data_IF_552572006417
#
_entry.id   IF_552572006417
#
_cell.length_a   1.000
_cell.length_b   1.000
_cell.length_c   1.000
_cell.angle_alpha   90.00
_cell.angle_beta   90.00
_cell.angle_gamma   90.00
#
_symmetry.space_group_name_H-M   'P 1'
#
loop_
_entity.id
_entity.type
_entity.pdbx_description
1 polymer ?
#
# COMPACT_ATOMS: atom_id res chain seq x y z
N UNK A 1 -4.91 17.02 24.29
CA UNK A 1 -3.72 16.23 23.27
C UNK A 1 -3.94 17.35 22.18
N UNK A 2 -2.29 18.21 22.33
CA UNK A 2 -2.46 19.39 21.23
C UNK A 2 -2.62 18.94 19.81
N UNK A 3 -3.44 19.27 19.01
CA UNK A 3 -3.86 18.42 17.17
C UNK A 3 -2.55 19.27 16.88
N UNK A 4 -1.17 19.53 17.16
CA UNK A 4 0.03 19.55 16.72
C UNK A 4 0.77 17.54 17.02
N UNK A 5 0.82 17.73 18.35
CA UNK A 5 0.94 16.47 18.66
C UNK A 5 0.08 15.03 18.31
N UNK A 6 -1.52 15.36 17.88
CA UNK A 6 -1.83 14.45 16.54
C UNK A 6 -1.52 14.36 15.45
N UNK A 7 -1.39 15.02 14.84
CA UNK A 7 -0.63 15.29 13.66
C UNK A 7 0.73 14.60 13.70
N UNK A 8 1.25 15.31 14.31
CA UNK A 8 3.12 14.11 14.24
C UNK A 8 2.75 12.51 14.51
N UNK A 9 1.67 12.62 15.32
CA UNK A 9 1.57 10.78 15.73
C UNK A 9 0.71 10.25 14.43
N UNK A 10 -0.43 11.08 13.73
CA UNK A 10 -0.79 10.37 12.83
C UNK A 10 0.17 9.90 11.38
N UNK A 11 1.36 11.16 11.47
CA UNK A 11 2.03 11.41 10.36
C UNK A 11 3.45 10.15 10.61
N UNK A 12 3.91 9.82 11.69
CA UNK A 12 4.71 8.55 12.12
C UNK A 12 4.33 7.50 12.21
N UNK A 13 3.00 6.85 12.11
CA UNK A 13 2.18 6.03 11.66
C UNK A 13 2.46 5.91 10.59
N UNK A 14 1.77 6.75 9.39
CA UNK A 14 1.78 6.97 8.41
C UNK A 14 2.87 5.90 7.67
N UNK A 15 3.86 6.65 8.07
CA UNK A 15 5.24 6.85 7.92
C UNK A 15 6.26 5.24 8.05
N UNK A 16 5.42 4.59 8.94
CA UNK A 16 5.66 3.01 9.92
C UNK A 16 4.78 2.19 8.45
N UNK A 17 3.52 2.41 8.06
CA UNK A 17 2.93 1.84 7.11
C UNK A 17 3.77 1.98 5.41
N UNK A 18 4.53 3.35 5.09
CA UNK A 18 5.03 3.69 3.81
C UNK A 18 6.16 2.44 4.24
N UNK A 19 6.68 2.42 5.43
CA UNK A 19 8.02 1.87 5.55
C UNK A 19 8.02 0.29 5.25
N UNK A 20 6.74 -0.08 5.65
CA UNK A 20 6.41 -1.70 5.68
C UNK A 20 5.56 -2.54 4.21
N UNK A 21 5.48 -1.22 3.26
CA UNK A 21 5.27 -1.13 2.22
C UNK A 21 6.22 -0.85 0.85
N UNK A 22 7.60 -0.14 1.65
CA UNK A 22 9.19 -0.61 1.13
C UNK A 22 9.39 -2.05 1.15
N UNK A 23 9.26 -2.08 2.40
CA UNK A 23 9.93 -3.83 2.73
C UNK A 23 8.77 -4.70 1.89
N UNK A 24 7.77 -4.98 2.17
CA UNK A 24 6.88 -5.79 1.45
C UNK A 24 7.35 -5.91 -0.26
N UNK A 25 7.63 -4.59 -0.71
CA UNK A 25 8.04 -4.63 -1.87
C UNK A 25 9.47 -5.23 -2.49
N UNK A 26 10.27 -4.91 -1.40
CA UNK A 26 11.95 -5.59 -1.49
C UNK A 26 11.27 -7.08 -1.22
N UNK A 27 10.56 -7.67 -0.24
CA UNK A 27 10.55 -9.24 -0.54
C UNK A 27 9.73 -9.94 -1.65
N UNK A 28 8.66 -9.05 -2.46
CA UNK A 28 8.80 -9.10 -3.68
C UNK A 28 9.46 -9.80 -4.89
N UNK A 29 10.00 -8.64 -4.75
CA UNK A 29 11.54 -8.64 -5.73
C UNK A 29 12.50 -9.74 -5.47
N UNK A 30 12.56 -9.83 -4.26
CA UNK A 30 13.51 -11.17 -3.75
C UNK A 30 12.90 -12.51 -4.26
N UNK A 31 11.39 -12.77 -3.75
CA UNK A 31 10.17 -13.32 -3.96
C UNK A 31 10.43 -14.01 -6.01
N UNK A 32 10.64 -12.62 -6.51
CA UNK A 32 10.62 -12.66 -7.91
C UNK A 32 12.18 -13.69 -8.72
N UNK A 33 13.22 -13.02 -7.64
CA UNK A 33 14.77 -13.57 -7.65
C UNK A 33 14.99 -15.36 -7.41
N UNK A 34 13.93 -15.65 -6.29
CA UNK A 34 14.00 -16.99 -6.16
C UNK A 34 13.05 -17.82 -6.92
N UNK A 35 12.43 -17.29 -7.36
CA UNK A 35 11.07 -18.10 -8.35
C UNK A 35 11.78 -18.41 -9.82
N UNK A 36 12.91 -16.88 -10.12
CA UNK A 36 13.60 -17.00 -11.55
C UNK A 36 15.01 -18.13 -11.20
N UNK A 37 15.40 -18.57 -9.77
CA UNK A 37 16.59 -19.65 -10.30
C UNK A 37 16.32 -21.32 -9.84
N UNK A 38 14.89 -20.98 -8.86
CA UNK A 38 14.54 -21.92 -8.00
C UNK A 38 13.35 -23.00 -8.76
N UNK A 39 12.62 -22.15 -9.68
CA UNK A 39 11.54 -22.82 -10.40
C UNK A 39 11.26 -23.30 -11.49
N UNK A 40 10.72 -24.12 -12.19
CA UNK A 40 11.22 -24.68 -13.18
C UNK A 40 11.00 -24.18 -14.33
N UNK A 41 11.15 -23.82 -15.21
CA UNK A 41 10.61 -22.85 -16.41
C UNK A 41 8.90 -23.13 -17.09
N UNK A 42 8.45 -22.21 -17.09
CA UNK A 42 6.88 -22.38 -17.23
C UNK A 42 6.18 -21.17 -17.45
N UNK A 43 5.08 -21.16 -18.09
CA UNK A 43 4.07 -19.90 -17.87
C UNK A 43 3.85 -19.80 -16.90
N UNK A 44 3.56 -20.47 -15.73
CA UNK A 44 3.08 -19.90 -14.55
C UNK A 44 4.11 -19.78 -13.65
N UNK A 45 5.25 -19.90 -13.58
CA UNK A 45 6.23 -19.57 -13.52
C UNK A 45 6.63 -18.28 -13.66
N UNK A 46 6.79 -17.84 -14.91
CA UNK A 46 7.00 -16.89 -15.68
C UNK A 46 5.94 -15.76 -15.08
N UNK A 47 5.04 -16.08 -15.21
CA UNK A 47 3.60 -14.92 -14.85
C UNK A 47 3.88 -14.65 -13.16
N UNK A 48 4.47 -16.07 -12.39
CA UNK A 48 4.76 -15.28 -10.99
C UNK A 48 5.95 -14.27 -10.99
N UNK A 49 7.36 -14.82 -11.66
CA UNK A 49 8.26 -13.85 -11.69
C UNK A 49 7.77 -12.54 -11.80
N UNK A 50 7.25 -12.06 -13.32
CA UNK A 50 7.27 -11.10 -13.85
C UNK A 50 6.02 -10.35 -12.82
N UNK A 51 4.70 -10.70 -12.56
CA UNK A 51 4.33 -10.34 -12.02
C UNK A 51 4.65 -9.69 -10.23
N UNK A 52 4.92 -10.44 -9.40
CA UNK A 52 6.10 -10.60 -8.39
C UNK A 52 6.88 -9.39 -8.24
N UNK A 53 7.92 -9.11 -9.57
CA UNK A 53 8.97 -8.33 -9.33
C UNK A 53 8.63 -6.51 -9.77
N UNK A 54 6.95 -6.81 -10.76
CA UNK A 54 6.37 -5.45 -11.28
C UNK A 54 5.78 -5.06 -9.96
N UNK A 55 5.17 -5.86 -9.64
CA UNK A 55 4.29 -5.46 -8.13
C UNK A 55 5.05 -5.03 -7.22
N UNK A 56 6.40 -5.69 -6.40
CA UNK A 56 7.00 -5.65 -5.53
C UNK A 56 7.70 -3.87 -6.00
N UNK A 57 8.16 -3.38 -7.04
CA UNK A 57 8.62 -2.10 -7.73
C UNK A 57 7.39 -1.00 -7.91
N UNK A 58 6.49 -1.67 -7.75
CA UNK A 58 5.46 -0.81 -7.67
C UNK A 58 4.86 0.00 -6.25
N UNK A 59 4.63 -0.76 -5.31
CA UNK A 59 4.79 -0.68 -3.82
C UNK A 59 5.86 -0.44 -2.89
N UNK A 60 7.13 -0.48 -3.94
CA UNK A 60 7.70 0.37 -3.04
C UNK A 60 7.91 2.09 -3.88
N UNK A 61 7.76 2.17 -4.67
CA UNK A 61 7.29 3.64 -5.37
C UNK A 61 5.91 3.96 -4.20
N UNK A 62 5.31 3.36 -4.28
CA UNK A 62 4.23 3.83 -3.45
C UNK A 62 4.35 4.29 -2.41
N UNK A 63 5.37 3.47 -1.26
CA UNK A 63 5.49 3.59 -0.10
C UNK A 63 6.05 4.87 -0.16
N UNK A 64 7.90 5.10 -0.91
CA UNK A 64 8.31 6.13 -0.92
C UNK A 64 7.39 7.40 -0.92
N UNK A 65 6.75 7.59 -2.13
CA UNK A 65 5.65 8.54 -2.51
C UNK A 65 4.59 8.76 -1.25
N UNK A 66 4.51 7.81 -0.42
CA UNK A 66 3.25 8.04 0.34
C UNK A 66 3.85 8.67 1.83
N UNK A 67 5.26 7.99 2.20
CA UNK A 67 6.10 8.88 3.22
C UNK A 67 6.31 10.19 3.20
N UNK A 68 6.93 10.33 1.62
CA UNK A 68 7.18 11.86 1.16
C UNK A 68 5.72 12.64 1.26
N UNK A 69 4.55 11.78 1.00
CA UNK A 69 3.50 12.85 1.14
C UNK A 69 2.86 13.26 2.40
N UNK A 70 2.93 12.37 3.51
CA UNK A 70 2.67 12.30 4.64
C UNK A 70 3.62 13.25 5.30
N UNK A 71 4.47 13.19 5.00
CA UNK A 71 5.91 14.56 5.68
C UNK A 71 5.64 16.03 5.05
N UNK A 72 4.79 16.22 3.74
CA UNK A 72 4.35 17.34 3.58
C UNK A 72 3.52 17.60 4.37
N UNK A 73 2.25 16.87 4.46
CA UNK A 73 0.95 16.94 5.00
C UNK A 73 1.41 17.70 6.72
N UNK A 74 2.48 17.00 7.14
CA UNK A 74 2.86 17.85 8.62
C UNK A 74 3.22 19.12 8.57
N UNK A 75 4.62 19.54 7.59
CA UNK A 75 5.45 20.13 7.47
C UNK A 75 4.21 21.18 7.29
N UNK A 76 3.19 21.35 6.50
CA UNK A 76 2.34 22.19 5.90
C UNK A 76 1.42 22.73 7.18
N UNK A 77 1.28 21.50 7.55
CA UNK A 77 0.11 21.30 9.41
C UNK A 77 0.47 22.48 10.30
N UNK A 78 1.93 22.28 10.72
CA UNK A 78 3.04 23.07 11.44
C UNK A 78 2.73 24.61 11.10
N UNK A 79 2.99 24.75 9.68
CA UNK A 79 2.87 26.20 8.84
C UNK A 79 1.38 26.95 9.32
N UNK A 80 0.46 26.03 8.93
CA UNK A 80 -0.65 26.79 9.11
C UNK A 80 -1.02 27.02 10.47
N UNK A 81 -0.64 26.05 11.17
CA UNK A 81 -1.09 26.09 12.65
C UNK A 81 -0.51 27.43 13.20
N UNK A 82 0.34 27.79 13.38
CA UNK A 82 1.40 29.20 12.99
C UNK A 82 0.62 30.41 12.55
N UNK A 83 -0.07 30.49 11.61
CA UNK A 83 -0.33 31.49 10.77
C UNK A 83 -1.86 31.74 11.79
N UNK A 84 -2.78 30.64 11.56
CA UNK A 84 -3.98 30.71 12.41
C UNK A 84 -4.32 29.36 12.75
N UNK A 85 -4.46 29.39 14.11
CA UNK A 85 -4.78 28.10 14.96
C UNK A 85 -5.94 27.88 14.28
N UNK A 86 -7.17 28.31 14.72
CA UNK A 86 -8.38 28.45 14.65
C UNK A 86 -8.50 27.52 12.69
N UNK A 87 -8.14 28.23 12.25
CA UNK A 87 -8.70 27.91 11.03
C UNK A 87 -7.85 26.68 10.62
N UNK A 88 -6.44 26.44 11.25
CA UNK A 88 -5.69 24.99 10.73
C UNK A 88 -7.11 23.79 11.71
N UNK A 89 -7.24 23.84 12.72
CA UNK A 89 -7.92 23.34 13.47
C UNK A 89 -9.50 22.53 12.98
N UNK A 90 -9.95 23.54 12.24
CA UNK A 90 -11.44 23.06 11.68
C UNK A 90 -10.53 23.00 9.81
N UNK A 91 -9.71 22.93 9.31
CA UNK A 91 -9.42 22.12 7.77
C UNK A 91 -8.78 21.03 8.41
N UNK A 92 -8.03 21.06 9.49
CA UNK A 92 -8.06 19.55 10.12
C UNK A 92 -8.61 18.48 10.12
N UNK A 93 -9.87 18.97 10.99
CA UNK A 93 -11.24 17.92 11.40
C UNK A 93 -11.52 17.79 10.04
N UNK A 94 -11.98 19.03 9.16
CA UNK A 94 -12.21 18.16 8.27
C UNK A 94 -11.89 17.30 7.06
N UNK A 95 -11.01 17.98 6.81
CA UNK A 95 -9.41 16.62 6.37
C UNK A 95 -9.71 15.23 7.15
N UNK A 96 -9.65 15.07 8.48
CA UNK A 96 -9.82 13.67 9.40
C UNK A 96 -10.69 13.10 9.03
N UNK A 97 -12.08 13.97 8.83
CA UNK A 97 -13.45 13.01 8.71
C UNK A 97 -13.28 12.19 6.96
N UNK A 98 -12.87 13.21 6.07
CA UNK A 98 -12.90 12.55 4.68
C UNK A 98 -12.11 11.27 4.74
N UNK A 99 -10.67 11.28 5.71
CA UNK A 99 -10.22 9.96 5.85
C UNK A 99 -11.14 8.89 6.34
N UNK A 100 -11.59 9.36 7.04
CA UNK A 100 -12.39 8.28 7.76
C UNK A 100 -13.52 7.69 6.82
N UNK A 101 -14.29 8.80 6.39
CA UNK A 101 -15.69 8.48 5.53
C UNK A 101 -14.51 7.62 4.22
N UNK A 102 -13.22 7.57 3.95
CA UNK A 102 -12.79 7.10 2.99
C UNK A 102 -12.66 5.69 3.19
N UNK A 103 -12.24 5.09 4.28
CA UNK A 103 -11.66 4.06 4.86
C UNK A 103 -12.36 2.52 4.38
N UNK A 104 -13.83 2.72 4.37
CA UNK A 104 -14.64 1.74 3.91
C UNK A 104 -14.37 1.55 2.37
N UNK A 105 -14.48 2.51 1.64
CA UNK A 105 -13.88 2.28 -0.03
C UNK A 105 -12.54 2.05 -0.43
N UNK A 106 -11.75 2.45 0.45
CA UNK A 106 -10.60 1.49 0.19
C UNK A 106 -10.49 0.05 0.80
N UNK A 107 -11.39 -0.58 1.45
CA UNK A 107 -11.18 -1.75 2.03
C UNK A 107 -12.10 -2.81 1.12
N UNK A 108 -13.31 -2.06 0.17
CA UNK A 108 -13.91 -2.94 -1.19
C UNK A 108 -12.72 -2.76 -2.02
N UNK A 109 -12.10 -1.74 -2.21
CA UNK A 109 -10.83 -1.84 -3.43
C UNK A 109 -9.85 -2.49 -3.25
N UNK A 110 -9.40 -2.82 -1.84
CA UNK A 110 -8.41 -4.41 -1.56
C UNK A 110 -9.31 -5.40 -2.19
N UNK A 111 -9.86 -5.48 -1.46
CA UNK A 111 -11.09 -7.04 -1.79
C UNK A 111 -11.28 -7.12 -3.08
N UNK A 112 -12.06 -6.27 -3.57
CA UNK A 112 -11.68 -5.99 -5.36
C UNK A 112 -10.61 -6.91 -5.66
N UNK A 113 -9.65 -5.86 -5.66
CA UNK A 113 -8.11 -6.87 -6.28
C UNK A 113 -7.19 -8.16 -5.67
N UNK A 114 -8.19 -8.67 -4.52
CA UNK A 114 -7.95 -9.95 -3.74
C UNK A 114 -8.96 -11.19 -4.61
N UNK A 115 -10.32 -10.55 -4.30
CA UNK A 115 -11.51 -11.24 -5.12
C UNK A 115 -11.27 -11.53 -7.00
N UNK A 116 -11.31 -10.35 -7.76
CA UNK A 116 -10.92 -10.74 -9.17
C UNK A 116 -9.56 -11.66 -9.72
N UNK A 117 -8.39 -11.14 -9.31
CA UNK A 117 -7.59 -12.49 -9.10
C UNK A 117 -7.86 -13.86 -9.14
N UNK A 118 -8.20 -13.64 -7.59
CA UNK A 118 -9.07 -15.01 -7.27
C UNK A 118 -9.76 -15.84 -8.12
N UNK A 119 -10.74 -14.84 -8.52
CA UNK A 119 -11.72 -15.66 -9.71
C UNK A 119 -11.29 -16.13 -11.12
N UNK A 120 -10.43 -15.19 -11.79
CA UNK A 120 -8.84 -15.37 -12.74
C UNK A 120 -8.59 -16.87 -12.36
N UNK A 121 -7.93 -17.03 -11.38
CA UNK A 121 -7.26 -18.14 -11.03
C UNK A 121 -7.90 -19.85 -11.19
N UNK A 122 -9.54 -19.52 -10.53
CA UNK A 122 -10.53 -20.33 -10.68
C UNK A 122 -10.73 -20.92 -11.88
N UNK A 123 -11.04 -19.27 -12.79
CA UNK A 123 -12.05 -19.57 -14.61
C UNK A 123 -10.92 -19.86 -15.38
N UNK A 124 -10.19 -19.46 -15.03
CA UNK A 124 -9.37 -19.23 -16.84
C UNK A 124 -8.18 -20.24 -16.45
N UNK A 125 -8.21 -20.87 -17.18
CA UNK A 125 -6.95 -22.03 -17.42
C UNK A 125 -5.81 -21.18 -18.63
N UNK A 126 -5.56 -20.20 -18.16
CA UNK A 126 -4.05 -19.62 -18.40
C UNK A 126 -2.77 -19.68 -17.93
N UNK A 127 -1.66 -19.95 -17.46
CA UNK A 127 -0.86 -20.45 -16.65
C UNK A 127 0.01 -19.00 -16.36
N UNK A 128 0.22 -18.55 -17.37
CA UNK A 128 0.77 -17.12 -17.30
C UNK A 128 0.50 -15.76 -16.57
N UNK A 129 -1.19 -15.91 -16.82
CA UNK A 129 -2.24 -15.03 -16.03
C UNK A 129 -2.51 -15.08 -14.51
N UNK A 130 -2.57 -16.85 -14.58
CA UNK A 130 -2.58 -17.45 -12.85
C UNK A 130 -1.52 -16.92 -12.05
N UNK A 131 -0.05 -17.29 -12.62
CA UNK A 131 0.77 -16.72 -11.97
C UNK A 131 0.88 -15.43 -11.61
N UNK A 132 0.33 -14.08 -12.70
CA UNK A 132 0.45 -12.63 -12.40
C UNK A 132 -0.46 -11.96 -11.49
N UNK A 133 -1.72 -13.20 -11.76
CA UNK A 133 -2.95 -13.41 -10.45
C UNK A 133 -2.52 -13.26 -8.57
N UNK A 134 -2.09 -14.55 -8.70
CA UNK A 134 -1.26 -14.76 -7.51
C UNK A 134 -0.10 -14.04 -7.37
N UNK A 135 0.52 -13.19 -8.09
CA UNK A 135 0.92 -12.08 -7.30
C UNK A 135 0.76 -11.13 -6.76
N UNK A 136 -0.31 -10.33 -7.95
CA UNK A 136 -1.06 -9.50 -6.93
C UNK A 136 -1.91 -9.39 -6.46
N UNK A 137 -2.67 -11.27 -5.96
CA UNK A 137 -3.14 -11.61 -4.82
C UNK A 137 -2.57 -11.49 -3.24
N UNK A 138 -1.44 -12.32 -3.34
CA UNK A 138 -0.35 -11.59 -2.32
C UNK A 138 0.45 -10.43 -2.16
N UNK A 139 0.34 -9.03 -3.00
CA UNK A 139 0.70 -7.73 -2.54
C UNK A 139 -0.66 -7.74 -1.79
N UNK A 140 -1.76 -7.64 -2.15
CA UNK A 140 -3.37 -6.59 -1.42
C UNK A 140 -3.49 -7.60 -0.67
N UNK A 141 -3.14 -8.80 -0.30
CA UNK A 141 -3.32 -9.55 1.09
C UNK A 141 -2.22 -9.05 2.15
N UNK A 142 -1.11 -9.17 1.86
CA UNK A 142 0.08 -8.15 2.82
C UNK A 142 -0.40 -7.13 2.89
N UNK A 143 -0.90 -6.29 1.83
CA UNK A 143 -1.08 -4.83 2.43
C UNK A 143 -2.10 -4.24 3.17
N UNK A 144 -3.29 -5.31 3.42
CA UNK A 144 -4.58 -5.23 3.94
C UNK A 144 -4.08 -5.82 5.31
N UNK A 145 -3.10 -7.00 5.85
CA UNK A 145 -2.62 -7.17 7.08
C UNK A 145 -2.00 -5.60 7.37
N UNK A 146 -0.80 -4.99 6.67
CA UNK A 146 0.19 -4.17 7.28
C UNK A 146 -1.17 -2.99 7.77
N UNK A 147 -2.00 -2.68 6.84
CA UNK A 147 -3.35 -1.58 6.98
C UNK A 147 -4.12 -1.96 8.42
N UNK A 148 -3.91 -3.39 8.80
CA UNK A 148 -4.81 -3.96 9.94
C UNK A 148 -4.20 -3.83 11.13
N UNK A 149 -2.76 -3.34 11.22
CA UNK A 149 -2.11 -4.11 12.67
C UNK A 149 -1.41 -2.27 12.41
N UNK A 150 -1.28 -1.05 11.56
CA UNK A 150 -0.92 0.06 11.85
C UNK A 150 -1.69 1.09 12.36
#
# INVERSE_FOLDING_TARGET
MDIVQALETYTLAQKTVATNFIYLGIGLIIFAIAVWVFAPSGQLSNGLKYGSLVCGILIMIGGFSYSNFSQKILDNGIKAEKENHVQFVEEETIRMEKVEKGFPIYQMVFGAFIAIPLLLILFINKPLLNGISFAVMILFLFQMIIEAYS
#
